data_IF_299298137259
#
_entry.id   IF_299298137259
#
_cell.length_a   1.000
_cell.length_b   1.000
_cell.length_c   1.000
_cell.angle_alpha   90.00
_cell.angle_beta   90.00
_cell.angle_gamma   90.00
#
_symmetry.space_group_name_H-M   'P 1'
#
loop_
_entity.id
_entity.type
_entity.pdbx_description
1 polymer ?
#
# COMPACT_ATOMS: atom_id res chain seq x y z
N UNK A 1 22.26 15.54 -1.66
CA UNK A 1 21.11 14.62 -0.80
C UNK A 1 19.86 13.97 -1.50
N UNK A 2 19.03 14.37 -2.68
CA UNK A 2 18.22 13.38 -3.58
C UNK A 2 18.53 12.30 -4.20
N UNK A 3 19.55 12.42 -4.47
CA UNK A 3 20.03 10.65 -5.05
C UNK A 3 20.52 9.79 -3.86
N UNK A 4 21.48 10.28 -3.04
CA UNK A 4 21.41 9.58 -1.46
C UNK A 4 19.98 9.10 -0.71
N UNK A 5 19.17 9.68 -0.84
CA UNK A 5 17.95 9.17 -0.35
C UNK A 5 17.10 8.02 -1.35
N UNK A 6 16.91 8.76 -2.77
CA UNK A 6 16.41 7.54 -3.47
C UNK A 6 17.22 6.38 -3.74
N UNK A 7 18.80 6.20 -3.63
CA UNK A 7 19.55 4.93 -3.34
C UNK A 7 19.11 4.08 -2.57
N UNK A 8 18.98 4.76 -0.96
CA UNK A 8 18.40 4.78 0.41
C UNK A 8 16.78 3.60 0.17
N UNK A 9 16.05 4.65 -0.85
CA UNK A 9 14.27 3.52 -1.10
C UNK A 9 14.71 2.47 -2.12
N UNK A 10 15.73 2.44 -2.91
CA UNK A 10 15.46 1.77 -3.59
C UNK A 10 16.18 0.38 -3.20
N UNK A 11 17.46 0.28 -2.00
CA UNK A 11 17.43 -0.79 -1.60
C UNK A 11 16.28 -1.04 -0.51
N UNK A 12 15.42 -0.47 0.23
CA UNK A 12 14.35 -0.77 1.26
C UNK A 12 13.59 -1.71 -0.22
N UNK A 13 13.26 -1.35 -1.28
CA UNK A 13 12.42 -1.60 -2.34
C UNK A 13 13.21 -3.51 -2.08
N UNK A 14 14.47 -3.25 -2.49
CA UNK A 14 15.01 -4.30 -2.48
C UNK A 14 15.12 -5.67 -1.81
N UNK A 15 14.84 -5.04 -0.08
CA UNK A 15 14.44 -6.32 1.34
C UNK A 15 13.07 -5.99 0.86
N UNK A 16 11.90 -5.78 0.50
CA UNK A 16 10.51 -5.91 0.26
C UNK A 16 10.83 -6.61 -0.74
N UNK A 17 11.11 -7.07 -1.91
CA UNK A 17 11.29 -8.04 -2.47
C UNK A 17 11.51 -9.75 -1.96
N UNK A 18 11.89 -9.70 -1.04
CA UNK A 18 12.23 -10.95 -0.41
C UNK A 18 11.08 -10.90 0.26
N UNK A 19 10.36 -10.76 0.60
CA UNK A 19 8.66 -11.27 1.07
C UNK A 19 7.80 -11.86 -0.54
N UNK A 20 7.94 -11.75 -1.31
CA UNK A 20 7.71 -12.49 -3.00
C UNK A 20 8.44 -13.35 -3.11
N UNK A 21 9.89 -13.35 -2.68
CA UNK A 21 10.48 -14.39 -3.22
C UNK A 21 9.90 -15.95 -1.98
N UNK A 22 10.45 -15.76 -0.74
CA UNK A 22 9.40 -16.44 0.41
C UNK A 22 8.14 -17.09 0.05
N UNK A 23 7.20 -16.75 -0.88
CA UNK A 23 5.80 -16.76 -1.15
C UNK A 23 6.16 -18.07 -2.28
N UNK A 24 7.37 -17.43 -3.51
CA UNK A 24 8.01 -18.25 -4.33
C UNK A 24 7.97 -19.36 -4.07
N UNK A 25 9.12 -19.80 -2.83
CA UNK A 25 9.55 -20.80 -1.99
C UNK A 25 8.60 -21.51 -1.30
N UNK A 26 7.97 -21.19 -1.03
CA UNK A 26 6.68 -21.75 -0.37
C UNK A 26 5.45 -22.23 -1.10
N UNK A 27 5.57 -21.63 -2.63
CA UNK A 27 4.90 -22.61 -3.53
C UNK A 27 5.20 -23.34 -4.52
N UNK A 28 7.08 -23.18 -4.63
CA UNK A 28 7.78 -23.89 -5.63
C UNK A 28 7.58 -23.72 -6.81
N UNK A 29 7.74 -22.44 -7.07
CA UNK A 29 7.14 -22.09 -8.20
C UNK A 29 8.69 -22.00 -9.52
N UNK A 30 8.29 -21.64 -10.33
CA UNK A 30 9.55 -22.19 -11.58
C UNK A 30 11.01 -20.58 -11.49
N UNK A 31 11.57 -21.58 -11.89
CA UNK A 31 13.18 -21.10 -11.91
C UNK A 31 12.77 -19.71 -12.51
N UNK A 32 12.02 -19.66 -13.47
CA UNK A 32 11.83 -18.38 -14.28
C UNK A 32 11.59 -17.01 -13.06
N UNK A 33 10.11 -17.02 -12.30
CA UNK A 33 9.98 -16.35 -11.16
C UNK A 33 11.39 -16.13 -10.38
N UNK A 34 12.21 -16.97 -10.13
CA UNK A 34 13.22 -17.03 -9.23
C UNK A 34 14.78 -16.15 -9.70
N UNK A 35 14.90 -16.38 -10.75
CA UNK A 35 15.50 -15.15 -11.67
C UNK A 35 14.62 -13.77 -11.82
N UNK A 36 13.97 -13.96 -12.00
CA UNK A 36 13.28 -12.47 -12.29
C UNK A 36 13.09 -11.44 -11.17
N UNK A 37 13.25 -12.31 -10.16
CA UNK A 37 13.18 -11.45 -8.35
C UNK A 37 14.36 -11.32 -8.45
N UNK A 38 15.38 -12.42 -8.24
CA UNK A 38 16.90 -11.85 -7.80
C UNK A 38 17.50 -11.19 -8.60
N UNK A 39 17.39 -11.37 -9.97
CA UNK A 39 17.73 -10.46 -10.67
C UNK A 39 17.42 -8.57 -10.60
N UNK A 40 16.34 -8.74 -10.25
CA UNK A 40 15.30 -7.26 -9.97
C UNK A 40 15.87 -7.03 -8.48
N UNK A 41 16.36 -7.74 -7.64
CA UNK A 41 17.21 -7.41 -6.41
C UNK A 41 18.33 -6.97 -6.60
N UNK A 42 18.77 -7.73 -7.48
CA UNK A 42 20.92 -7.49 -7.77
C UNK A 42 20.43 -5.88 -8.35
N UNK A 43 19.62 -5.79 -9.33
CA UNK A 43 19.82 -4.14 -9.69
C UNK A 43 19.45 -3.09 -9.01
N UNK A 44 18.45 -3.48 -8.25
CA UNK A 44 18.41 -2.74 -6.58
C UNK A 44 19.23 -2.23 -5.86
N UNK A 45 20.17 -2.88 -5.78
CA UNK A 45 20.91 -3.10 -4.56
C UNK A 45 22.01 -3.08 -5.43
N UNK A 46 22.41 -3.30 -6.51
CA UNK A 46 23.58 -1.98 -7.50
C UNK A 46 23.51 -1.15 -7.47
N UNK A 47 22.21 -0.23 -7.45
CA UNK A 47 21.99 0.86 -8.40
C UNK A 47 22.26 1.61 -6.75
N UNK A 48 21.34 1.12 -5.90
CA UNK A 48 20.92 1.70 -4.41
C UNK A 48 22.33 1.54 -4.24
N UNK A 49 22.95 0.66 -3.71
CA UNK A 49 24.60 0.44 -3.32
C UNK A 49 25.28 1.59 -3.91
N UNK A 50 25.64 1.88 -4.97
CA UNK A 50 26.17 2.66 -5.25
C UNK A 50 26.11 4.01 -5.45
N UNK A 51 24.78 4.37 -5.19
CA UNK A 51 24.20 5.90 -4.73
C UNK A 51 24.56 6.08 -3.57
N UNK A 52 24.89 5.69 -2.29
CA UNK A 52 24.74 5.10 -0.92
C UNK A 52 26.49 5.61 -0.58
N UNK A 53 27.04 5.10 -1.52
CA UNK A 53 28.87 4.82 -1.40
C UNK A 53 29.26 6.37 -0.86
N UNK A 54 28.77 7.55 -1.49
CA UNK A 54 29.33 8.83 -1.50
C UNK A 54 28.04 9.69 -0.43
N UNK A 55 28.40 9.72 0.68
CA UNK A 55 27.37 10.37 1.73
C UNK A 55 27.46 12.08 1.27
N UNK A 56 26.75 13.02 0.93
CA UNK A 56 26.37 14.22 1.10
C UNK A 56 26.73 14.87 2.04
N UNK A 57 27.78 15.72 1.51
CA UNK A 57 28.34 17.01 2.81
C UNK A 57 26.99 17.63 3.41
N UNK A 58 26.50 18.24 2.74
CA UNK A 58 24.75 18.73 2.99
C UNK A 58 23.95 17.92 2.75
N UNK A 59 23.04 17.97 4.15
CA UNK A 59 22.12 17.17 4.43
C UNK A 59 20.52 17.86 4.60
N UNK A 60 20.61 18.95 4.58
CA UNK A 60 19.54 19.86 4.52
C UNK A 60 18.67 19.53 3.34
N UNK A 61 17.36 19.24 3.34
CA UNK A 61 16.46 19.30 2.51
C UNK A 61 15.42 20.36 2.23
N UNK A 62 14.98 21.01 1.32
CA UNK A 62 14.02 21.97 1.45
C UNK A 62 12.81 21.63 1.02
N UNK A 63 11.71 22.11 0.61
CA UNK A 63 10.43 21.35 0.21
C UNK A 63 10.11 21.13 -1.09
N UNK A 64 10.84 22.33 -1.84
CA UNK A 64 11.14 21.32 -3.47
C UNK A 64 11.49 20.72 -3.70
N UNK A 65 12.42 20.14 -2.87
CA UNK A 65 13.98 18.92 -3.20
C UNK A 65 12.56 17.60 -2.41
N UNK A 66 11.69 18.07 -1.04
CA UNK A 66 11.05 17.24 -1.23
C UNK A 66 9.84 16.53 -1.80
N UNK A 67 9.35 17.40 -2.52
CA UNK A 67 8.60 17.28 -3.69
C UNK A 67 9.16 16.26 -4.47
N UNK A 68 9.93 16.79 -5.07
CA UNK A 68 10.74 16.07 -6.37
C UNK A 68 11.18 14.47 -5.46
N UNK A 69 11.63 14.50 -4.32
CA UNK A 69 12.30 13.05 -3.45
C UNK A 69 10.66 11.75 -4.05
N UNK A 70 9.30 12.53 -3.79
CA UNK A 70 8.57 11.79 -3.31
C UNK A 70 8.28 11.06 -4.92
N UNK A 71 7.78 12.75 -5.91
CA UNK A 71 7.80 12.20 -7.45
C UNK A 71 8.80 11.58 -7.85
N UNK A 72 10.07 11.19 -7.65
CA UNK A 72 10.96 9.83 -8.27
C UNK A 72 10.77 9.07 -7.66
N UNK A 73 10.70 8.96 -6.28
CA UNK A 73 10.43 7.83 -5.52
C UNK A 73 9.34 7.07 -6.24
N UNK A 74 8.18 7.48 -6.41
CA UNK A 74 6.48 6.83 -6.77
C UNK A 74 6.96 6.45 -8.60
N UNK A 75 7.99 6.89 -9.29
CA UNK A 75 8.20 6.43 -10.69
C UNK A 75 9.48 5.57 -10.36
N UNK A 76 10.27 5.76 -9.85
CA UNK A 76 11.40 4.67 -9.20
C UNK A 76 10.70 3.23 -8.73
N UNK A 77 10.22 3.12 -7.85
CA UNK A 77 9.47 2.31 -7.22
C UNK A 77 8.28 1.63 -8.57
N UNK A 78 7.43 2.29 -8.92
CA UNK A 78 6.74 1.77 -9.85
C UNK A 78 7.67 1.01 -11.02
N UNK A 79 8.74 1.77 -11.61
CA UNK A 79 9.44 1.13 -12.86
C UNK A 79 10.11 -0.28 -11.99
N UNK A 80 10.91 -0.21 -11.10
CA UNK A 80 11.52 -1.14 -10.68
C UNK A 80 11.27 -2.41 -9.87
N UNK A 81 9.52 -2.29 -9.53
CA UNK A 81 8.74 -3.19 -8.75
C UNK A 81 8.21 -3.69 -10.23
N UNK A 82 7.97 -3.51 -11.14
CA UNK A 82 7.23 -3.91 -12.17
C UNK A 82 8.40 -4.86 -13.22
N UNK A 83 9.56 -4.52 -13.04
CA UNK A 83 10.77 -5.50 -13.40
C UNK A 83 10.36 -7.01 -13.28
N UNK A 84 10.12 -7.56 -12.24
CA UNK A 84 10.05 -8.97 -11.83
C UNK A 84 8.69 -9.34 -12.76
N UNK A 85 7.63 -9.12 -13.29
CA UNK A 85 6.62 -9.16 -14.00
C UNK A 85 6.85 -9.45 -15.58
N UNK A 86 7.86 -8.46 -16.36
CA UNK A 86 8.46 -8.34 -17.27
C UNK A 86 9.66 -9.54 -17.64
N UNK A 87 10.66 -9.77 -15.80
CA UNK A 87 11.23 -10.61 -16.95
C UNK A 87 10.64 -12.08 -16.82
N UNK A 88 9.68 -12.03 -15.89
CA UNK A 88 9.19 -13.52 -15.36
C UNK A 88 8.31 -13.69 -16.74
N UNK A 89 8.43 -12.96 -18.11
CA UNK A 89 7.42 -13.03 -19.23
C UNK A 89 5.98 -13.04 -18.88
N UNK A 90 5.58 -12.69 -17.67
CA UNK A 90 4.13 -12.59 -17.45
C UNK A 90 3.21 -11.36 -17.47
N UNK A 91 4.21 -10.39 -17.49
CA UNK A 91 3.55 -9.03 -18.02
C UNK A 91 4.75 -8.43 -18.82
N UNK A 92 5.03 -8.60 -20.09
CA UNK A 92 6.35 -8.74 -21.29
C UNK A 92 6.35 -7.43 -21.12
N UNK A 93 5.07 -6.81 -21.93
CA UNK A 93 5.91 -5.20 -21.95
C UNK A 93 5.99 -4.13 -20.71
N UNK A 94 7.08 -3.58 -20.91
CA UNK A 94 7.37 -2.86 -19.77
C UNK A 94 6.40 -1.49 -19.43
N UNK A 95 5.74 -0.94 -20.12
CA UNK A 95 4.57 0.17 -19.70
C UNK A 95 4.00 -0.71 -19.19
N UNK A 96 2.81 -1.66 -19.87
CA UNK A 96 2.06 -2.38 -18.67
C UNK A 96 2.29 -2.91 -17.34
N UNK A 97 3.64 -3.42 -17.12
CA UNK A 97 4.10 -3.65 -15.77
C UNK A 97 4.36 -2.51 -15.29
N UNK A 98 4.52 -1.22 -15.90
CA UNK A 98 4.80 -0.26 -14.71
C UNK A 98 3.45 -0.03 -14.71
N UNK A 99 2.11 0.07 -15.24
CA UNK A 99 1.27 0.47 -14.94
C UNK A 99 0.60 0.04 -13.85
N UNK A 100 1.07 -1.12 -14.30
CA UNK A 100 0.41 -2.26 -12.84
C UNK A 100 0.31 -1.94 -11.54
N UNK A 101 1.95 -2.14 -11.40
CA UNK A 101 2.88 -1.70 -10.28
C UNK A 101 2.70 0.05 -9.85
N UNK A 102 2.18 1.29 -10.91
CA UNK A 102 2.13 1.99 -10.52
C UNK A 102 1.02 2.24 -9.80
N UNK A 103 -0.13 1.55 -10.41
CA UNK A 103 -1.97 1.51 -9.92
C UNK A 103 -1.52 0.72 -8.39
N UNK A 104 -0.50 -0.20 -8.46
CA UNK A 104 0.08 -1.04 -7.15
C UNK A 104 0.31 0.01 -5.91
N UNK A 105 0.92 1.07 -5.78
CA UNK A 105 1.81 1.68 -4.92
C UNK A 105 0.98 3.30 -4.93
N UNK A 106 0.09 3.65 -6.37
CA UNK A 106 -0.74 4.81 -5.45
C UNK A 106 -1.98 4.14 -5.23
N UNK A 107 -2.09 2.92 -4.86
CA UNK A 107 -3.48 2.19 -3.99
C UNK A 107 -4.65 2.65 -5.26
N UNK A 108 -4.55 2.31 -6.29
CA UNK A 108 -5.62 3.31 -7.39
C UNK A 108 -6.46 1.57 -7.50
N UNK A 109 -5.53 1.01 -7.72
CA UNK A 109 -6.18 -0.30 -8.16
C UNK A 109 -6.88 -0.55 -9.35
N UNK A 110 -6.64 -0.13 -10.45
CA UNK A 110 -6.89 -0.19 -11.81
C UNK A 110 -5.96 -1.30 -12.31
N UNK A 111 -6.16 -1.93 -13.37
CA UNK A 111 -5.21 -3.03 -13.64
C UNK A 111 -5.00 -3.21 -15.33
N UNK A 112 -4.27 -3.46 -16.08
CA UNK A 112 -4.20 -3.89 -17.37
C UNK A 112 -4.22 -5.22 -17.78
N UNK A 113 -4.55 -5.89 -16.69
CA UNK A 113 -4.25 -7.60 -16.55
C UNK A 113 -6.34 -7.53 -17.24
N UNK A 114 -6.40 -8.72 -18.33
CA UNK A 114 -7.65 -9.24 -18.53
C UNK A 114 -8.01 -10.12 -17.71
N UNK A 115 -7.20 -11.33 -17.55
CA UNK A 115 -6.85 -12.35 -16.40
C UNK A 115 -5.91 -12.10 -15.45
N UNK A 116 -6.24 -11.99 -13.92
CA UNK A 116 -5.05 -12.07 -13.56
C UNK A 116 -4.69 -13.86 -12.62
N UNK A 117 -5.57 -14.67 -13.27
CA UNK A 117 -4.84 -16.21 -13.06
C UNK A 117 -3.61 -16.53 -13.34
N UNK A 118 -2.83 -16.05 -14.41
CA UNK A 118 -1.93 -15.69 -15.14
C UNK A 118 -0.77 -15.74 -14.37
N UNK A 119 -1.17 -14.63 -13.30
CA UNK A 119 -0.15 -14.13 -12.03
C UNK A 119 0.07 -15.26 -11.89
N UNK A 120 1.74 -16.10 -11.78
CA UNK A 120 2.30 -16.85 -10.21
C UNK A 120 1.83 -15.81 -9.01
N UNK A 121 1.46 -16.78 -7.64
CA UNK A 121 1.19 -16.59 -6.45
C UNK A 121 2.15 -15.63 -5.74
N UNK A 122 3.49 -15.55 -6.12
CA UNK A 122 4.42 -14.77 -5.60
C UNK A 122 4.29 -13.67 -6.43
N UNK A 123 4.14 -13.24 -7.27
CA UNK A 123 4.06 -11.72 -8.19
C UNK A 123 2.35 -11.24 -7.85
N UNK A 124 1.21 -12.07 -7.83
CA UNK A 124 0.09 -12.02 -7.39
C UNK A 124 0.32 -11.01 -5.98
N UNK A 125 0.94 -11.97 -5.19
CA UNK A 125 0.98 -11.35 -3.79
C UNK A 125 2.06 -10.00 -3.50
N UNK A 126 2.78 -9.89 -4.61
CA UNK A 126 3.92 -8.69 -4.67
C UNK A 126 2.93 -7.39 -5.33
N UNK A 127 2.32 -8.06 -6.40
CA UNK A 127 1.37 -6.88 -6.70
C UNK A 127 0.20 -6.23 -5.32
N UNK A 128 -0.18 -6.74 -4.94
CA UNK A 128 -1.17 -6.42 -3.99
C UNK A 128 -0.63 -6.43 -2.44
N UNK A 129 0.67 -6.59 -2.68
CA UNK A 129 1.37 -6.27 -1.36
C UNK A 129 2.12 -4.42 -1.28
N UNK A 130 1.96 -4.00 -2.74
CA UNK A 130 2.50 -2.81 -3.28
C UNK A 130 1.16 -2.14 -2.80
N UNK A 131 -0.10 -2.56 -2.61
CA UNK A 131 -1.15 -1.93 -1.81
C UNK A 131 -0.99 -1.21 -0.68
N UNK A 132 -0.50 -2.54 0.06
CA UNK A 132 -0.02 -2.47 1.70
C UNK A 132 0.54 -1.27 1.78
N UNK A 133 1.96 -1.23 0.91
CA UNK A 133 3.10 -0.30 1.51
C UNK A 133 2.55 1.18 0.57
N UNK A 134 1.64 0.99 -0.51
CA UNK A 134 1.42 1.90 -0.81
C UNK A 134 0.27 3.18 0.28
N UNK A 135 -0.45 2.30 0.93
CA UNK A 135 -1.62 2.91 1.75
C UNK A 135 -1.11 3.64 2.84
N UNK A 136 -0.03 3.73 3.16
CA UNK A 136 0.34 4.72 4.49
C UNK A 136 1.92 5.49 3.72
N UNK A 137 2.05 5.42 2.25
CA UNK A 137 2.93 6.42 1.72
C UNK A 137 4.21 5.85 1.93
N UNK A 138 4.88 5.90 0.46
CA UNK A 138 5.89 4.87 0.80
C UNK A 138 7.21 5.91 1.76
N UNK A 139 7.13 6.94 1.40
CA UNK A 139 8.07 8.24 2.40
C UNK A 139 7.88 8.18 3.76
N UNK A 140 6.38 7.85 4.56
CA UNK A 140 5.98 7.55 6.39
C UNK A 140 6.72 6.08 6.66
N UNK A 141 7.17 5.07 5.48
CA UNK A 141 7.28 3.92 5.86
C UNK A 141 9.07 4.24 5.77
N UNK A 142 9.46 4.53 4.83
CA UNK A 142 10.71 5.11 4.40
C UNK A 142 11.30 6.24 5.73
N UNK A 143 10.95 7.00 6.56
CA UNK A 143 10.79 7.62 7.35
C UNK A 143 11.06 7.16 9.09
N UNK A 144 9.90 6.03 9.18
CA UNK A 144 10.15 5.10 10.20
C UNK A 144 11.16 4.52 9.72
N UNK A 145 11.81 3.92 9.08
CA UNK A 145 12.88 2.67 9.21
C UNK A 145 14.14 3.64 9.34
N UNK A 146 14.09 5.03 8.82
CA UNK A 146 15.13 5.67 8.93
C UNK A 146 15.78 6.38 10.08
N UNK A 147 16.95 6.14 10.35
CA UNK A 147 17.43 6.38 11.87
C UNK A 147 17.76 8.28 11.72
N UNK A 148 17.56 8.80 12.81
CA UNK A 148 17.49 10.10 13.39
C UNK A 148 17.18 11.27 12.03
N UNK A 149 15.69 11.10 11.87
CA UNK A 149 14.95 12.11 10.89
C UNK A 149 15.10 13.62 11.51
N UNK A 150 16.60 14.46 10.84
CA UNK A 150 16.73 16.09 11.32
C UNK A 150 15.66 16.64 10.97
N UNK A 151 15.06 18.05 11.21
CA UNK A 151 13.74 18.38 11.33
C UNK A 151 13.79 18.99 9.27
N UNK A 152 14.88 18.62 8.24
CA UNK A 152 15.12 18.59 7.20
C UNK A 152 14.49 17.58 6.29
N UNK A 153 13.69 16.46 7.16
CA UNK A 153 12.52 15.30 6.89
C UNK A 153 11.45 15.66 6.85
N UNK A 154 11.05 17.10 7.86
CA UNK A 154 9.32 17.18 8.32
C UNK A 154 8.74 17.94 6.74
N UNK A 155 9.93 18.31 5.95
CA UNK A 155 8.98 18.77 4.24
C UNK A 155 8.53 17.48 3.32
N UNK A 156 9.52 16.89 3.41
CA UNK A 156 9.15 15.50 2.94
C UNK A 156 7.83 14.70 3.77
N UNK A 157 8.13 14.53 4.43
CA UNK A 157 6.98 14.13 4.99
C UNK A 157 5.08 14.55 5.12
N UNK A 158 5.33 15.88 5.19
CA UNK A 158 4.42 17.26 4.29
C UNK A 158 3.75 16.75 3.84
N UNK A 159 4.50 16.82 2.79
CA UNK A 159 4.19 16.16 1.06
C UNK A 159 3.21 15.13 1.01
N UNK A 160 3.76 13.92 1.99
CA UNK A 160 3.52 12.58 1.60
C UNK A 160 2.10 12.69 2.56
N UNK A 161 1.43 13.29 3.71
CA UNK A 161 0.48 12.75 4.67
C UNK A 161 -0.58 13.36 4.53
N UNK A 162 -1.76 12.65 4.02
CA UNK A 162 -2.91 13.47 3.89
C UNK A 162 -3.65 13.72 5.15
N UNK A 163 -4.04 15.03 5.25
CA UNK A 163 -4.91 15.49 6.58
C UNK A 163 -3.94 16.67 6.90
N UNK A 164 -4.78 17.15 7.96
CA UNK A 164 -4.46 18.89 8.67
C UNK A 164 -2.62 17.85 9.55
N UNK A 165 -2.27 19.36 9.81
CA UNK A 165 -1.11 18.90 10.35
C UNK A 165 -0.99 18.54 11.64
N UNK A 166 -0.14 17.82 11.99
CA UNK A 166 0.09 17.00 13.62
C UNK A 166 0.10 18.17 14.63
N UNK A 167 -0.44 17.98 15.48
CA UNK A 167 -0.38 18.87 16.34
C UNK A 167 0.58 18.82 17.43
N UNK A 168 0.74 19.16 18.24
CA UNK A 168 1.94 19.51 19.30
C UNK A 168 1.87 18.09 20.42
N UNK A 169 1.20 16.62 19.84
CA UNK A 169 1.38 15.83 20.73
C UNK A 169 2.22 14.55 21.00
N UNK A 170 2.96 15.18 19.61
CA UNK A 170 4.95 13.70 20.00
C UNK A 170 5.22 14.79 19.60
N UNK A 171 6.70 14.48 20.51
CA UNK A 171 7.98 15.26 20.83
C UNK A 171 8.88 15.13 19.22
N UNK A 172 8.67 13.75 18.82
CA UNK A 172 9.38 13.71 17.37
C UNK A 172 8.87 12.74 16.44
N UNK A 173 8.47 13.41 15.24
CA UNK A 173 8.05 13.02 14.09
C UNK A 173 8.19 11.62 13.44
N UNK A 174 9.32 11.49 13.72
CA UNK A 174 9.96 9.65 13.84
C UNK A 174 8.73 8.73 14.51
N UNK A 175 8.53 9.08 15.76
CA UNK A 175 7.41 8.41 16.38
C UNK A 175 6.33 8.39 16.24
N UNK A 176 5.76 9.68 15.66
CA UNK A 176 4.50 9.38 15.44
C UNK A 176 3.92 8.89 14.18
N UNK A 177 5.21 9.03 13.10
CA UNK A 177 5.23 7.80 11.75
C UNK A 177 4.80 6.50 12.27
N UNK A 178 6.18 5.98 13.73
CA UNK A 178 6.01 4.50 13.53
C UNK A 178 4.77 4.33 14.43
N UNK A 179 4.38 5.27 15.11
CA UNK A 179 3.05 4.60 15.79
C UNK A 179 1.87 4.64 15.06
N UNK A 180 1.83 5.40 13.88
CA UNK A 180 0.59 5.12 12.72
C UNK A 180 0.95 3.66 11.99
N UNK A 181 2.21 3.81 11.69
CA UNK A 181 2.26 2.41 11.03
C UNK A 181 2.22 1.12 11.76
N UNK A 182 2.56 1.34 12.89
CA UNK A 182 2.29 -0.08 13.68
C UNK A 182 0.81 -0.25 13.80
N UNK A 183 0.20 1.00 13.76
CA UNK A 183 -1.27 0.78 14.33
C UNK A 183 -2.31 0.27 12.62
N UNK A 184 -1.51 1.11 11.54
CA UNK A 184 -2.08 0.54 10.26
C UNK A 184 -1.74 -1.34 9.87
N UNK A 185 -0.61 -1.91 10.48
CA UNK A 185 0.10 -2.96 10.54
C UNK A 185 -0.90 -4.15 11.70
N UNK A 186 -1.33 -3.40 12.62
CA UNK A 186 -2.40 -4.13 13.44
C UNK A 186 -3.70 -4.49 12.78
N UNK A 187 -4.24 -3.00 12.70
CA UNK A 187 -5.10 -3.48 11.31
C UNK A 187 -5.51 -4.29 10.37
N UNK A 188 -4.42 -4.29 9.39
CA UNK A 188 -4.42 -5.42 8.34
C UNK A 188 -3.77 -6.51 8.94
N UNK A 189 -3.65 -6.80 9.73
CA UNK A 189 -3.31 -8.32 10.48
C UNK A 189 -4.56 -8.34 10.99
N UNK A 190 -5.46 -7.90 11.95
CA UNK A 190 -6.69 -7.58 12.27
C UNK A 190 -7.63 -8.43 11.15
N UNK A 191 -7.63 -7.63 9.85
CA UNK A 191 -8.31 -8.06 8.56
C UNK A 191 -7.96 -9.15 7.90
N UNK A 192 -6.80 -9.49 8.38
CA UNK A 192 -6.38 -10.91 7.68
C UNK A 192 -6.73 -11.93 8.65
N UNK A 193 -7.12 -11.69 10.24
CA UNK A 193 -7.77 -12.75 11.03
C UNK A 193 -8.87 -12.94 10.64
N UNK A 194 -9.65 -11.59 10.64
CA UNK A 194 -11.19 -11.57 10.44
C UNK A 194 -11.64 -12.35 8.89
N UNK A 195 -10.63 -12.11 7.33
CA UNK A 195 -11.19 -12.74 6.58
C UNK A 195 -11.03 -14.16 6.56
N UNK A 196 -9.90 -15.19 7.60
CA UNK A 196 -9.16 -16.06 7.42
C UNK A 196 -10.52 -16.79 8.19
N UNK A 197 -11.13 -16.28 9.53
CA UNK A 197 -12.19 -16.90 10.19
C UNK A 197 -13.49 -16.71 9.67
N UNK A 198 -13.98 -16.10 7.98
CA UNK A 198 -15.10 -15.69 7.68
C UNK A 198 -15.20 -17.23 6.62
N UNK A 199 -13.87 -17.89 6.55
CA UNK A 199 -13.85 -19.12 5.42
C UNK A 199 -12.93 -18.53 4.97
N UNK A 200 -12.06 -17.73 3.94
CA UNK A 200 -10.91 -17.41 3.00
C UNK A 200 -9.70 -18.11 3.17
N UNK A 201 -9.24 -18.78 2.68
CA UNK A 201 -8.26 -19.49 2.19
C UNK A 201 -6.50 -18.00 2.50
N UNK A 202 -5.92 -19.41 3.71
CA UNK A 202 -4.96 -18.08 4.39
C UNK A 202 -4.19 -17.01 3.52
N UNK A 203 -4.01 -17.42 1.91
CA UNK A 203 -3.38 -16.72 1.03
C UNK A 203 -4.07 -15.47 0.26
N UNK A 204 -5.55 -15.64 0.27
CA UNK A 204 -6.16 -14.98 -0.16
C UNK A 204 -6.40 -13.87 0.94
N UNK A 205 -6.56 -14.04 1.61
CA UNK A 205 -6.81 -13.65 3.41
C UNK A 205 -6.09 -12.38 3.49
N UNK A 206 -4.60 -12.74 2.91
CA UNK A 206 -3.58 -11.43 2.68
C UNK A 206 -3.37 -10.96 1.93
N UNK A 207 -3.48 -11.15 0.73
CA UNK A 207 -3.69 -10.29 -0.48
C UNK A 207 -4.91 -9.75 -0.39
N UNK A 208 -6.63 -10.19 0.15
CA UNK A 208 -7.35 -9.11 -0.11
C UNK A 208 -7.31 -8.50 0.86
N UNK A 209 -6.68 -8.66 2.56
CA UNK A 209 -6.37 -7.67 3.22
C UNK A 209 -5.24 -6.61 3.04
N UNK A 210 -4.52 -6.86 2.01
CA UNK A 210 -3.56 -5.91 1.51
C UNK A 210 -4.26 -4.83 0.52
N UNK A 211 -5.00 -5.49 -0.10
CA UNK A 211 -6.18 -4.29 -1.17
C UNK A 211 -6.84 -3.81 -0.37
N UNK A 212 -7.73 -4.26 0.98
CA UNK A 212 -8.35 -3.27 1.82
C UNK A 212 -7.20 -2.09 2.29
N UNK A 213 -6.63 -2.71 2.75
CA UNK A 213 -5.68 -1.85 3.02
C UNK A 213 -5.24 -0.69 2.77
N UNK A 214 -5.22 -0.92 1.40
CA UNK A 214 -4.65 0.44 0.34
C UNK A 214 -5.86 0.82 0.06
N UNK A 215 -7.35 0.29 0.13
CA UNK A 215 -8.15 1.05 -0.70
C UNK A 215 -8.40 0.57 -1.90
N UNK A 216 -7.62 -0.32 -2.69
CA UNK A 216 -7.25 -0.14 -3.71
C UNK A 216 -7.73 -1.15 -4.88
N UNK A 217 -8.42 -2.43 -3.85
CA UNK A 217 -9.15 -3.74 -4.38
C UNK A 217 -8.73 -4.52 -5.00
N UNK A 218 -7.37 -4.78 -5.06
CA UNK A 218 -6.83 -5.70 -6.10
C UNK A 218 -7.16 -7.24 -5.46
N UNK A 219 -7.39 -7.84 -5.94
CA UNK A 219 -7.80 -9.58 -6.14
C UNK A 219 -7.26 -10.20 -6.72
N UNK A 220 -7.19 -11.79 -6.08
CA UNK A 220 -6.94 -12.82 -6.46
C UNK A 220 -7.57 -13.96 -7.74
N UNK A 221 -8.55 -13.12 -7.81
CA UNK A 221 -9.93 -13.53 -8.59
C UNK A 221 -10.50 -12.27 -9.82
N UNK A 222 -11.13 -13.07 -10.71
CA UNK A 222 -11.11 -11.82 -11.66
C UNK A 222 -12.73 -11.20 -11.60
N UNK A 223 -13.44 -12.45 -10.99
CA UNK A 223 -14.92 -12.32 -10.32
C UNK A 223 -14.75 -11.22 -9.30
N UNK A 224 -13.09 -11.16 -8.41
CA UNK A 224 -12.97 -10.26 -7.44
C UNK A 224 -13.58 -10.85 -6.01
N UNK A 225 -14.30 -10.31 -5.21
CA UNK A 225 -14.85 -10.33 -3.77
C UNK A 225 -16.08 -11.58 -4.10
N UNK A 226 -16.67 -11.24 -5.40
CA UNK A 226 -18.10 -11.91 -5.68
C UNK A 226 -17.65 -13.86 -5.47
N UNK A 227 -16.23 -13.76 -6.04
CA UNK A 227 -16.04 -15.16 -5.95
C UNK A 227 -15.90 -16.19 -4.88
N UNK A 228 -16.09 -15.50 -3.94
CA UNK A 228 -16.36 -16.35 -2.35
C UNK A 228 -17.54 -16.79 -1.71
N UNK A 229 -18.41 -16.44 -3.12
CA UNK A 229 -19.77 -16.41 -2.80
C UNK A 229 -20.73 -16.58 -1.50
N UNK A 230 -19.89 -15.37 -0.58
CA UNK A 230 -20.43 -15.48 0.81
C UNK A 230 -21.02 -13.56 0.63
N UNK A 231 -22.03 -13.35 1.14
CA UNK A 231 -22.43 -12.03 1.92
C UNK A 231 -21.51 -11.48 2.97
N UNK A 232 -21.27 -12.53 3.70
CA UNK A 232 -20.45 -12.08 4.70
C UNK A 232 -19.13 -11.60 4.67
N UNK A 233 -18.52 -12.59 3.81
CA UNK A 233 -17.32 -12.11 3.35
C UNK A 233 -17.07 -10.30 2.59
N UNK A 234 -18.65 -10.28 1.45
CA UNK A 234 -18.62 -8.80 1.11
C UNK A 234 -18.42 -7.81 2.16
N UNK A 235 -19.23 -8.32 2.64
CA UNK A 235 -19.63 -6.88 3.98
C UNK A 235 -18.52 -6.87 5.07
N UNK A 236 -17.62 -7.89 5.20
CA UNK A 236 -16.38 -7.74 6.09
C UNK A 236 -15.74 -6.84 5.62
N UNK A 237 -15.16 -7.58 4.08
CA UNK A 237 -13.94 -6.57 3.10
C UNK A 237 -14.82 -5.10 2.53
N UNK A 238 -16.26 -4.72 2.75
CA UNK A 238 -16.35 -3.14 2.48
C UNK A 238 -16.75 -2.45 3.66
N UNK A 239 -16.73 -3.33 4.90
CA UNK A 239 -16.30 -2.57 6.34
C UNK A 239 -14.83 -2.44 6.33
N UNK A 240 -14.44 -3.33 6.14
CA UNK A 240 -12.73 -2.96 5.88
C UNK A 240 -12.17 -1.53 4.98
N UNK A 241 -12.38 -1.64 4.14
CA UNK A 241 -12.30 -0.53 2.92
C UNK A 241 -12.76 0.93 3.77
N UNK A 242 -13.94 0.79 4.43
CA UNK A 242 -14.64 1.41 5.20
C UNK A 242 -13.04 1.85 6.68
N UNK A 243 -12.92 1.33 7.30
CA UNK A 243 -11.93 1.56 7.93
C UNK A 243 -10.64 1.72 7.56
N UNK A 244 -10.42 1.68 6.53
CA UNK A 244 -9.08 2.10 6.16
C UNK A 244 -9.18 3.76 5.42
N UNK A 245 -10.08 3.99 5.35
CA UNK A 245 -10.31 5.54 4.54
C UNK A 245 -10.57 5.99 5.77
N UNK A 246 -10.56 6.06 6.48
CA UNK A 246 -10.78 6.75 8.10
C UNK A 246 -8.96 7.50 7.85
N UNK A 247 -8.83 8.93 8.47
CA UNK A 247 -7.84 9.54 9.09
C UNK A 247 -7.31 8.41 9.62
N UNK A 248 -5.93 8.39 9.70
CA UNK A 248 -5.60 7.09 10.96
C UNK A 248 -4.50 8.38 11.97
N UNK A 249 -4.61 9.60 12.02
CA UNK A 249 -4.51 10.17 13.41
C UNK A 249 -5.98 10.13 14.21
N UNK A 250 -7.07 9.70 13.41
CA UNK A 250 -7.94 9.63 14.78
C UNK A 250 -7.86 8.26 15.27
N UNK A 251 -7.47 7.26 14.53
CA UNK A 251 -7.12 5.89 15.68
C UNK A 251 -6.25 6.05 16.85
N UNK A 252 -5.25 7.08 16.65
CA UNK A 252 -4.80 7.49 17.37
C UNK A 252 -5.08 8.13 18.60
N UNK A 253 -6.29 8.88 18.36
CA UNK A 253 -6.93 9.28 19.74
C UNK A 253 -7.67 8.17 20.10
N UNK A 254 -8.42 6.96 19.73
CA UNK A 254 -8.90 6.35 20.09
C UNK A 254 -7.79 5.27 21.15
N UNK A 255 -6.63 5.48 20.88
CA UNK A 255 -5.42 4.41 21.49
C UNK A 255 -5.21 5.77 22.73
N UNK A 256 -5.52 7.15 22.74
CA UNK A 256 -5.11 7.90 23.67
C UNK A 256 -6.49 7.96 24.93
N UNK A 257 -7.80 6.73 24.34
CA UNK A 257 -8.74 7.16 25.17
C UNK A 257 -9.66 8.43 25.13
N UNK A 258 -9.04 8.94 23.93
CA UNK A 258 -9.95 10.50 23.58
C UNK A 258 -11.13 10.22 22.64
N UNK A 259 -12.16 9.66 22.93
CA UNK A 259 -13.68 9.12 22.19
C UNK A 259 -14.22 10.39 21.92
N UNK A 260 -14.45 11.05 22.82
CA UNK A 260 -15.17 12.54 22.44
C UNK A 260 -14.38 13.72 21.03
N UNK A 261 -12.67 13.34 20.81
CA UNK A 261 -12.17 13.96 19.84
C UNK A 261 -11.97 13.08 18.65
N UNK A 262 -12.14 11.96 18.67
CA UNK A 262 -12.45 11.05 17.39
C UNK A 262 -14.07 11.04 16.73
N UNK A 263 -15.35 11.00 17.88
CA UNK A 263 -16.36 11.42 17.35
C UNK A 263 -16.69 12.78 16.71
N UNK A 264 -16.06 13.68 17.42
CA UNK A 264 -16.27 15.03 17.23
C UNK A 264 -15.35 15.87 16.31
N UNK A 265 -14.71 14.72 15.05
CA UNK A 265 -13.76 15.07 14.33
C UNK A 265 -14.77 15.89 13.23
N UNK A 266 -14.89 16.87 12.20
CA UNK A 266 -15.64 17.10 11.00
C UNK A 266 -15.22 16.06 9.96
N UNK A 267 -14.04 15.99 9.68
CA UNK A 267 -13.50 15.14 8.76
C UNK A 267 -13.91 13.76 8.79
N UNK A 268 -14.05 13.23 9.68
CA UNK A 268 -14.90 12.00 10.60
C UNK A 268 -16.39 11.82 9.97
N UNK A 269 -16.96 12.94 10.37
CA UNK A 269 -18.36 13.15 9.81
C UNK A 269 -18.75 13.31 8.25
N UNK A 270 -18.27 14.01 7.42
CA UNK A 270 -17.88 14.29 6.41
C UNK A 270 -17.85 12.99 5.17
N UNK A 271 -16.65 11.93 5.79
CA UNK A 271 -16.73 10.89 5.21
C UNK A 271 -18.06 9.87 5.42
N UNK A 272 -18.33 9.93 6.81
CA UNK A 272 -19.35 9.23 7.01
C UNK A 272 -21.06 9.68 6.43
N UNK A 273 -21.40 10.87 6.08
CA UNK A 273 -21.86 11.46 5.88
C UNK A 273 -21.93 10.73 4.22
N UNK A 274 -20.78 11.45 3.29
CA UNK A 274 -20.64 10.73 1.97
C UNK A 274 -20.92 9.56 1.81
N UNK A 275 -19.95 8.32 2.45
CA UNK A 275 -20.93 6.89 2.54
C UNK A 275 -22.04 6.70 2.32
N UNK A 276 -22.39 7.35 3.39
CA UNK A 276 -24.33 6.79 3.60
C UNK A 276 -24.80 7.39 2.41
N UNK A 277 -24.77 8.94 1.80
CA UNK A 277 -25.72 9.39 0.77
C UNK A 277 -25.30 8.43 -0.69
N UNK A 278 -23.88 8.55 -0.68
CA UNK A 278 -23.76 7.64 -1.34
C UNK A 278 -24.29 6.33 -1.61
N UNK A 279 -23.94 5.40 -1.03
CA UNK A 279 -24.13 3.90 -0.91
C UNK A 279 -26.18 4.35 -1.09
N UNK A 280 -26.84 5.50 -0.68
CA UNK A 280 -28.11 5.72 -0.46
C UNK A 280 -28.67 5.48 -1.78
N UNK A 281 -27.83 6.74 -2.02
CA UNK A 281 -28.17 6.80 -3.81
C UNK A 281 -28.03 5.85 -5.03
N UNK A 282 -26.89 5.49 -5.14
CA UNK A 282 -26.68 4.46 -5.50
C UNK A 282 -27.76 2.77 -5.47
N UNK A 283 -28.33 2.26 -4.34
CA UNK A 283 -28.78 1.67 -4.18
C UNK A 283 -30.29 1.99 -4.66
N UNK A 284 -30.87 3.51 -4.59
CA UNK A 284 -32.17 3.97 -4.68
C UNK A 284 -32.08 3.35 -6.66
N UNK A 285 -31.08 3.99 -7.15
CA UNK A 285 -30.73 3.82 -8.51
C UNK A 285 -30.46 2.51 -9.10
N UNK A 286 -30.44 1.36 -8.36
CA UNK A 286 -30.03 0.23 -8.79
C UNK A 286 -31.36 -1.12 -8.32
N UNK A 287 -32.20 -0.22 -6.99
CA UNK A 287 -33.61 -1.04 -6.82
C UNK A 287 -34.12 -1.80 -7.90
N UNK A 288 -34.62 -0.88 -8.92
CA UNK A 288 -35.07 -1.53 -10.37
C UNK A 288 -34.51 -2.96 -11.09
N UNK A 289 -33.09 -3.29 -10.73
CA UNK A 289 -32.24 -3.97 -11.45
C UNK A 289 -32.72 -5.49 -10.63
N UNK A 290 -32.61 -5.07 -9.13
CA UNK A 290 -33.32 -6.52 -8.04
C UNK A 290 -34.44 -6.35 -8.21
N UNK A 291 -35.38 -6.15 -9.02
CA UNK A 291 -37.03 -5.96 -8.48
C UNK A 291 -37.05 -7.21 -9.67
N UNK A 292 -36.55 -7.66 -10.33
CA UNK A 292 -36.87 -8.92 -11.60
C UNK A 292 -36.32 -10.34 -11.11
N UNK A 293 -35.63 -10.48 -9.68
CA UNK A 293 -34.93 -11.73 -9.23
C UNK A 293 -36.04 -12.01 -7.84
N UNK A 294 -37.37 -12.32 -7.99
CA UNK A 294 -37.98 -12.84 -7.09
C UNK A 294 -38.42 -14.06 -7.44
#
# INVERSE_FOLDING_TARGET
MIRYLLSKLLLIEAVLLLVPVSVAIYYQESSQVFIALFSTIGILVLLGGLGVLRKPKNQRIYAKEGVLIVALCWILWSFFGGLPFVFSGQIPSVIDAFFEISSGFTTTGATILTDVSVLTRSLLFWRSFTHLIGGMGVLVFALAIMDNAKNSHLEVMKAEVPGPVFGKVVSKLKNTAQILYLLYLALFSLFVVIYYLAGMPLYDSFVIAMGTAGTGGFTVYNDGIAHYGSSLITYLVSIGVLVFGVNFNLYYYLMLRRVKAFLGDEELRAYIIIVLVSTGLITLNTLHLYQGVS
#
